data_IF_598293635990
#
_entry.id   IF_598293635990
#
_cell.length_a   1.000
_cell.length_b   1.000
_cell.length_c   1.000
_cell.angle_alpha   90.00
_cell.angle_beta   90.00
_cell.angle_gamma   90.00
#
_symmetry.space_group_name_H-M   'P 1'
#
loop_
_entity.id
_entity.type
_entity.pdbx_description
1 polymer ?
#
# COMPACT_ATOMS: atom_id res chain seq x y z
N UNK A 1 1.58 101.67 -13.85
CA UNK A 1 2.10 101.06 -13.23
C UNK A 1 1.98 99.62 -12.28
N UNK A 2 2.99 98.67 -12.84
CA UNK A 2 2.61 97.51 -11.97
C UNK A 2 3.66 96.62 -12.61
N UNK A 3 4.88 96.69 -11.61
CA UNK A 3 5.96 95.69 -11.94
C UNK A 3 6.16 94.42 -12.02
N UNK A 4 6.78 93.51 -13.26
CA UNK A 4 6.91 92.64 -13.62
C UNK A 4 7.87 92.14 -12.50
N UNK A 5 7.72 91.13 -11.61
CA UNK A 5 8.38 89.94 -11.49
C UNK A 5 8.54 88.64 -11.92
N UNK A 6 10.34 88.21 -12.40
CA UNK A 6 10.33 86.74 -13.34
C UNK A 6 10.06 85.54 -12.26
N UNK A 7 9.42 84.52 -12.86
CA UNK A 7 9.37 83.07 -12.17
C UNK A 7 10.26 82.83 -11.93
N UNK A 8 11.17 82.02 -10.70
CA UNK A 8 12.17 81.46 -10.79
C UNK A 8 11.87 80.00 -11.02
N UNK A 9 12.07 78.67 -11.96
CA UNK A 9 11.84 77.27 -11.78
C UNK A 9 11.92 77.24 -10.67
N UNK A 10 11.04 76.12 -9.43
CA UNK A 10 10.65 75.53 -8.89
C UNK A 10 11.48 73.91 -9.32
N UNK A 11 12.24 73.44 -9.17
CA UNK A 11 13.12 72.01 -9.12
C UNK A 11 12.71 71.41 -7.85
N UNK A 12 12.05 69.83 -8.36
CA UNK A 12 11.12 69.04 -7.12
C UNK A 12 12.80 67.93 -6.91
N UNK A 13 13.40 68.44 -6.00
CA UNK A 13 14.69 67.77 -5.25
C UNK A 13 14.10 66.94 -4.34
N UNK A 14 12.70 66.32 -3.89
CA UNK A 14 12.31 65.72 -3.19
C UNK A 14 11.87 64.09 -3.43
N UNK A 15 11.45 64.07 -4.87
CA UNK A 15 11.05 63.01 -5.56
C UNK A 15 12.25 61.78 -5.65
N UNK A 16 13.80 61.68 -5.69
CA UNK A 16 14.79 60.92 -5.76
C UNK A 16 14.68 60.41 -4.29
N UNK A 17 14.82 60.72 -3.11
CA UNK A 17 14.90 60.67 -1.97
C UNK A 17 13.95 59.32 -1.68
N UNK A 18 12.79 59.47 -2.00
CA UNK A 18 11.65 58.24 -1.37
C UNK A 18 11.73 57.07 -1.81
N UNK A 19 12.27 56.94 -2.86
CA UNK A 19 12.26 55.88 -4.31
C UNK A 19 14.10 55.16 -3.50
N UNK A 20 14.44 55.65 -3.49
CA UNK A 20 15.93 55.08 -2.85
C UNK A 20 15.79 54.48 -1.28
N UNK A 21 15.03 55.11 -0.23
CA UNK A 21 14.56 54.89 1.00
C UNK A 21 13.90 53.51 0.67
N UNK A 22 12.66 53.43 -0.29
CA UNK A 22 11.80 52.26 -0.46
C UNK A 22 12.16 51.01 -0.41
N UNK A 23 13.61 50.99 -1.62
CA UNK A 23 14.27 49.99 -2.41
C UNK A 23 15.31 49.56 -0.79
N UNK A 24 15.73 50.12 -0.19
CA UNK A 24 16.43 49.88 0.89
C UNK A 24 15.75 49.24 1.46
N UNK A 25 14.64 49.57 2.29
CA UNK A 25 14.11 48.98 3.13
C UNK A 25 13.40 47.75 2.86
N UNK A 26 13.04 47.74 1.48
CA UNK A 26 12.68 46.53 0.54
C UNK A 26 14.15 45.32 0.72
N UNK A 27 15.16 46.25 0.25
CA UNK A 27 15.93 44.94 -0.07
C UNK A 27 16.97 44.36 1.68
N UNK A 28 16.51 45.38 2.89
CA UNK A 28 16.52 45.13 4.18
C UNK A 28 15.48 43.77 5.02
N UNK A 29 14.44 44.00 4.37
CA UNK A 29 12.90 43.66 4.58
C UNK A 29 13.12 41.61 4.21
N UNK A 30 13.75 41.66 2.76
CA UNK A 30 14.00 40.24 1.69
C UNK A 30 15.41 39.97 2.68
N UNK A 31 16.75 40.57 2.98
CA UNK A 31 17.14 39.39 3.39
C UNK A 31 17.32 39.01 4.50
N UNK A 32 16.62 39.80 5.54
CA UNK A 32 15.87 39.56 6.82
C UNK A 32 14.79 38.46 6.58
N UNK A 33 13.94 37.84 5.85
CA UNK A 33 13.09 37.14 5.20
C UNK A 33 14.09 35.63 4.74
N UNK A 34 15.43 36.01 3.85
CA UNK A 34 16.12 35.01 3.35
C UNK A 34 16.56 34.24 4.77
N UNK A 35 17.35 35.48 5.70
CA UNK A 35 18.33 34.30 6.78
C UNK A 35 16.91 33.96 7.84
N UNK A 36 15.63 34.18 8.10
CA UNK A 36 14.91 33.70 8.81
C UNK A 36 14.55 32.17 8.09
N UNK A 37 14.37 32.37 6.99
CA UNK A 37 14.35 31.24 6.01
C UNK A 37 14.71 29.66 6.35
N UNK A 38 16.54 30.27 6.22
CA UNK A 38 17.88 29.43 6.03
C UNK A 38 18.12 29.11 7.93
N UNK A 39 17.73 29.78 8.96
CA UNK A 39 17.68 29.50 10.54
C UNK A 39 16.73 28.45 10.06
N UNK A 40 15.57 28.58 9.51
CA UNK A 40 14.43 27.62 9.95
C UNK A 40 14.57 26.26 9.33
N UNK A 41 15.47 25.98 8.17
CA UNK A 41 15.45 24.82 7.32
C UNK A 41 16.57 24.37 8.25
N UNK A 42 17.80 24.89 8.84
CA UNK A 42 18.76 24.32 9.93
C UNK A 42 18.14 23.68 10.87
N UNK A 43 17.24 24.65 11.84
CA UNK A 43 16.26 23.54 12.69
C UNK A 43 15.29 22.76 12.57
N UNK A 44 15.06 22.76 11.37
CA UNK A 44 13.88 21.51 11.08
C UNK A 44 15.04 20.02 10.28
N UNK A 45 16.04 20.46 9.94
CA UNK A 45 17.10 19.55 9.92
C UNK A 45 17.46 19.10 10.57
N UNK A 46 18.21 20.20 12.32
CA UNK A 46 18.38 19.45 13.41
C UNK A 46 17.29 18.84 13.78
N UNK A 47 16.01 18.81 13.59
CA UNK A 47 14.76 18.01 14.74
C UNK A 47 15.00 16.77 13.97
N UNK A 48 14.85 16.64 12.91
CA UNK A 48 15.06 15.23 11.93
C UNK A 48 16.10 14.55 12.42
N UNK A 49 17.29 15.47 12.60
CA UNK A 49 18.26 14.13 13.02
C UNK A 49 18.15 13.37 14.18
N UNK A 50 17.84 14.67 15.16
CA UNK A 50 17.30 14.13 16.73
C UNK A 50 16.32 13.10 16.71
N UNK A 51 15.34 12.80 16.06
CA UNK A 51 14.37 12.16 15.99
C UNK A 51 14.83 10.85 15.32
N UNK A 52 15.85 11.02 14.69
CA UNK A 52 15.98 9.42 13.80
C UNK A 52 16.80 8.75 15.39
N UNK A 53 18.10 9.63 15.31
CA UNK A 53 18.59 9.21 16.66
C UNK A 53 17.86 8.87 17.82
N UNK A 54 16.39 9.27 17.96
CA UNK A 54 15.86 8.61 19.33
C UNK A 54 15.35 7.44 18.65
N UNK A 55 14.85 7.41 17.55
CA UNK A 55 14.02 5.99 17.09
C UNK A 55 15.18 4.94 17.19
N UNK A 56 16.37 4.72 16.68
CA UNK A 56 17.45 3.73 17.83
C UNK A 56 17.74 3.52 18.25
N UNK A 57 17.47 4.51 19.44
CA UNK A 57 17.69 4.05 20.58
C UNK A 57 16.73 3.24 21.42
N UNK A 58 15.58 2.97 21.04
CA UNK A 58 13.82 2.65 20.89
C UNK A 58 14.13 1.17 20.85
N UNK A 59 14.61 1.05 19.86
CA UNK A 59 14.81 -0.42 19.03
C UNK A 59 15.75 -1.05 19.68
N UNK A 60 16.63 -0.85 20.23
CA UNK A 60 18.05 -1.44 20.70
C UNK A 60 17.54 -1.78 22.37
N UNK A 61 16.97 -0.75 23.17
CA UNK A 61 15.77 -1.14 24.51
C UNK A 61 15.05 -2.25 24.20
N UNK A 62 14.22 -2.35 22.77
CA UNK A 62 12.97 -3.59 23.21
C UNK A 62 13.51 -5.23 22.86
N UNK A 63 14.94 -5.04 22.84
CA UNK A 63 15.61 -6.11 22.96
C UNK A 63 15.97 -7.01 23.90
N UNK A 64 16.21 -6.37 25.02
CA UNK A 64 16.30 -7.42 26.50
C UNK A 64 15.16 -7.32 27.62
N UNK A 65 14.77 -8.46 27.48
CA UNK A 65 14.10 -9.04 28.92
C UNK A 65 12.60 -9.30 28.83
N UNK A 66 11.86 -10.36 28.24
CA UNK A 66 11.15 -11.18 28.82
C UNK A 66 11.43 -12.64 29.19
N UNK A 67 12.09 -13.18 29.89
CA UNK A 67 12.01 -14.33 30.32
C UNK A 67 11.38 -14.68 32.23
N UNK A 68 10.55 -15.83 32.05
CA UNK A 68 10.20 -16.47 33.38
C UNK A 68 8.81 -16.06 33.68
N UNK A 69 8.59 -17.41 34.43
CA UNK A 69 7.37 -18.23 34.88
C UNK A 69 5.94 -18.29 34.66
N UNK A 70 4.97 -19.78 34.77
CA UNK A 70 5.58 -20.00 35.49
C UNK A 70 4.39 -21.19 36.25
N UNK A 71 4.16 -22.40 35.97
CA UNK A 71 2.88 -23.39 36.65
C UNK A 71 3.08 -24.62 35.97
N UNK A 72 3.79 -25.31 36.61
CA UNK A 72 3.62 -27.44 36.59
C UNK A 72 2.55 -27.41 37.84
N UNK A 73 1.68 -28.04 36.87
CA UNK A 73 1.91 -29.72 38.00
C UNK A 73 1.43 -30.95 37.30
N UNK A 74 2.06 -31.96 37.42
CA UNK A 74 2.05 -33.17 36.57
C UNK A 74 2.70 -34.40 36.95
N UNK A 75 2.65 -35.33 37.99
CA UNK A 75 3.69 -36.21 39.24
C UNK A 75 2.91 -37.48 38.53
N UNK A 76 4.66 -37.76 38.35
CA UNK A 76 4.86 -39.50 38.79
C UNK A 76 5.16 -40.04 37.01
N UNK A 77 6.05 -41.12 37.16
CA UNK A 77 6.78 -41.76 38.09
C UNK A 77 7.67 -42.48 37.03
N UNK A 78 8.83 -42.57 38.04
CA UNK A 78 9.85 -43.88 37.79
C UNK A 78 10.56 -44.48 36.38
N UNK A 79 11.99 -43.75 36.70
CA UNK A 79 13.17 -44.98 35.08
C UNK A 79 13.96 -44.29 35.23
N UNK A 80 15.45 -44.78 36.36
CA UNK A 80 16.71 -44.51 36.26
C UNK A 80 17.11 -45.19 35.18
N UNK A 81 17.65 -44.93 34.28
CA UNK A 81 18.61 -45.38 33.25
C UNK A 81 19.99 -44.59 33.03
N UNK A 82 21.23 -45.10 33.16
CA UNK A 82 22.57 -44.61 32.62
C UNK A 82 22.68 -43.89 31.11
N UNK A 83 23.35 -42.96 31.03
CA UNK A 83 23.75 -42.88 30.04
C UNK A 83 25.00 -43.80 28.97
N UNK A 84 24.41 -44.27 28.11
CA UNK A 84 25.11 -44.84 27.23
C UNK A 84 25.33 -44.50 25.63
N UNK A 85 26.58 -43.78 25.65
CA UNK A 85 26.45 -43.15 23.83
C UNK A 85 26.38 -44.19 22.57
N UNK A 86 25.50 -43.48 22.40
CA UNK A 86 25.49 -44.07 20.63
C UNK A 86 24.76 -43.17 19.85
N UNK A 87 25.21 -41.79 19.77
CA UNK A 87 25.35 -40.94 18.74
C UNK A 87 26.13 -41.01 17.66
N UNK A 88 25.37 -41.75 16.56
CA UNK A 88 26.11 -41.35 15.05
C UNK A 88 25.31 -42.30 13.80
N UNK A 89 24.36 -42.64 13.91
CA UNK A 89 23.52 -43.86 12.88
C UNK A 89 22.02 -43.50 12.77
N UNK A 90 21.51 -42.63 13.84
CA UNK A 90 19.88 -42.59 13.73
C UNK A 90 19.42 -41.57 12.49
N UNK A 91 20.73 -40.30 11.93
CA UNK A 91 20.69 -39.08 11.72
C UNK A 91 19.86 -38.79 10.41
N UNK A 92 20.71 -39.83 9.21
CA UNK A 92 19.90 -40.00 7.76
C UNK A 92 18.84 -40.60 7.40
N UNK A 93 18.00 -41.52 8.42
CA UNK A 93 17.25 -42.23 8.29
C UNK A 93 16.15 -41.35 8.78
N UNK A 94 16.04 -40.69 10.05
CA UNK A 94 15.06 -39.22 10.03
C UNK A 94 15.05 -38.20 9.01
N UNK A 95 16.56 -37.66 8.28
CA UNK A 95 16.28 -36.63 8.00
C UNK A 95 16.23 -37.51 5.99
N UNK A 96 15.98 -38.53 5.68
CA UNK A 96 15.87 -39.25 4.70
C UNK A 96 14.02 -39.37 4.76
N UNK A 97 13.37 -39.77 6.16
CA UNK A 97 11.97 -40.25 6.21
C UNK A 97 11.34 -38.29 6.15
N UNK A 98 12.03 -37.58 6.34
CA UNK A 98 11.79 -36.04 6.44
C UNK A 98 11.71 -34.84 5.02
N UNK A 99 12.85 -35.76 4.25
CA UNK A 99 12.57 -35.26 2.54
C UNK A 99 11.53 -36.30 2.19
N UNK A 100 10.95 -37.77 2.10
CA UNK A 100 9.72 -38.24 1.76
C UNK A 100 9.04 -37.66 2.40
N UNK A 101 8.77 -36.90 3.33
CA UNK A 101 7.55 -36.05 3.87
C UNK A 101 6.99 -34.74 3.52
N UNK A 102 7.54 -34.34 2.46
CA UNK A 102 8.21 -33.38 1.79
C UNK A 102 6.27 -33.34 1.25
N UNK A 103 5.64 -32.60 2.16
CA UNK A 103 3.93 -32.84 1.91
C UNK A 103 3.62 -32.12 0.50
N UNK A 104 3.74 -33.26 -0.26
CA UNK A 104 2.34 -33.27 -1.56
C UNK A 104 1.20 -32.41 -0.47
N UNK A 105 0.92 -30.98 -1.49
CA UNK A 105 -0.53 -30.56 -1.05
C UNK A 105 -1.37 -31.28 -1.05
N UNK A 106 -1.76 -31.46 0.10
CA UNK A 106 -3.31 -32.34 0.65
C UNK A 106 -4.27 -32.18 -0.43
N UNK A 107 -4.17 -32.42 -2.22
CA UNK A 107 -4.74 -32.29 -3.07
C UNK A 107 -6.48 -32.81 -2.26
N UNK A 108 -7.65 -31.43 -2.43
CA UNK A 108 -8.67 -31.94 -2.44
C UNK A 108 -9.35 -32.97 -2.66
N UNK A 109 -9.45 -34.43 -2.37
CA UNK A 109 -9.81 -35.46 -2.54
C UNK A 109 -11.40 -35.46 -2.73
N UNK A 110 -12.19 -34.45 -2.70
CA UNK A 110 -13.26 -33.92 -2.69
C UNK A 110 -13.62 -33.68 -3.39
N UNK A 111 -14.04 -34.22 -4.77
CA UNK A 111 -14.41 -34.01 -5.78
C UNK A 111 -16.05 -34.12 -6.44
N UNK A 112 -16.40 -32.81 -6.59
CA UNK A 112 -18.29 -33.12 -6.65
C UNK A 112 -18.15 -33.93 -7.78
N UNK A 113 -19.23 -34.50 -7.96
CA UNK A 113 -19.69 -35.28 -8.89
C UNK A 113 -20.47 -34.81 -9.95
N UNK A 114 -20.01 -34.52 -11.57
CA UNK A 114 -21.16 -33.91 -12.64
C UNK A 114 -22.13 -33.96 -12.52
N UNK A 115 -22.66 -33.16 -12.40
CA UNK A 115 -24.34 -32.77 -12.79
C UNK A 115 -24.91 -33.69 -13.63
N UNK A 116 -26.11 -34.57 -13.51
CA UNK A 116 -26.92 -35.12 -13.94
C UNK A 116 -27.24 -34.79 -15.07
N UNK A 117 -27.68 -35.47 -16.61
CA UNK A 117 -28.74 -34.70 -17.61
C UNK A 117 -29.47 -33.94 -17.30
N UNK A 118 -29.88 -33.24 -17.57
CA UNK A 118 -31.18 -31.41 -17.41
C UNK A 118 -32.60 -32.81 -17.61
N UNK A 119 -33.54 -32.62 -16.44
CA UNK A 119 -35.02 -33.27 -16.82
C UNK A 119 -35.70 -32.45 -17.79
N UNK A 120 -36.23 -33.85 -18.41
CA UNK A 120 -37.37 -33.83 -19.74
C UNK A 120 -38.35 -34.02 -19.52
N UNK A 121 -38.78 -34.64 -18.35
CA UNK A 121 -40.48 -34.28 -18.04
C UNK A 121 -41.01 -32.77 -17.55
N UNK A 122 -42.03 -32.63 -18.34
CA UNK A 122 -43.04 -31.51 -18.05
C UNK A 122 -43.21 -30.57 -19.36
N UNK A 123 -43.89 -29.06 -19.66
CA UNK A 123 -43.86 -28.23 -20.40
C UNK A 123 -43.07 -27.37 -20.64
N UNK A 124 -42.61 -26.67 -21.54
CA UNK A 124 -41.56 -25.64 -21.44
C UNK A 124 -42.21 -24.39 -21.43
N UNK A 125 -41.81 -23.47 -20.57
CA UNK A 125 -42.18 -22.33 -19.68
C UNK A 125 -40.74 -21.04 -20.67
N UNK A 126 -41.34 -20.30 -20.59
CA UNK A 126 -40.23 -19.11 -20.85
C UNK A 126 -40.14 -18.61 -19.89
N UNK A 127 -39.08 -18.09 -18.69
CA UNK A 127 -39.15 -17.70 -17.75
C UNK A 127 -37.99 -16.61 -17.78
N UNK A 128 -37.91 -15.26 -16.92
CA UNK A 128 -37.00 -14.28 -17.26
C UNK A 128 -36.28 -14.63 -15.86
N UNK A 129 -35.08 -14.58 -15.64
CA UNK A 129 -34.11 -14.67 -14.50
C UNK A 129 -33.18 -13.19 -14.49
N UNK A 130 -33.12 -12.88 -12.57
CA UNK A 130 -32.36 -11.79 -12.82
C UNK A 130 -30.67 -12.39 -12.89
N UNK A 131 -30.43 -12.86 -14.17
CA UNK A 131 -28.71 -13.11 -14.95
C UNK A 131 -28.75 -12.37 -15.23
N UNK A 132 -27.82 -11.44 -15.69
CA UNK A 132 -27.23 -10.84 -16.69
C UNK A 132 -26.12 -11.67 -17.20
N UNK A 133 -26.33 -11.58 -18.56
CA UNK A 133 -25.32 -11.98 -19.36
C UNK A 133 -23.70 -10.98 -18.94
N UNK A 134 -22.59 -11.75 -18.87
CA UNK A 134 -21.32 -10.59 -18.74
C UNK A 134 -20.17 -10.98 -19.98
N UNK A 135 -19.87 -10.40 -20.63
CA UNK A 135 -19.17 -10.81 -21.36
C UNK A 135 -17.63 -9.95 -21.23
N UNK A 136 -16.75 -10.48 -20.98
CA UNK A 136 -15.15 -10.33 -20.65
C UNK A 136 -14.45 -9.86 -21.91
N UNK A 137 -14.04 -8.69 -22.26
CA UNK A 137 -13.73 -8.84 -23.31
C UNK A 137 -12.14 -9.42 -23.89
N UNK A 138 -12.28 -10.38 -24.86
CA UNK A 138 -11.34 -11.02 -25.26
C UNK A 138 -9.81 -10.86 -25.49
N UNK A 139 -9.90 -9.00 -25.68
CA UNK A 139 -8.51 -8.60 -25.68
C UNK A 139 -7.69 -8.49 -23.96
N UNK A 140 -8.65 -8.63 -23.37
CA UNK A 140 -8.45 -8.52 -21.73
C UNK A 140 -7.10 -10.17 -21.36
N UNK A 141 -6.33 -10.24 -22.00
CA UNK A 141 -5.97 -11.40 -21.46
C UNK A 141 -5.38 -11.93 -20.15
N UNK A 142 -4.78 -10.55 -20.01
CA UNK A 142 -3.79 -10.79 -18.26
C UNK A 142 -4.36 -9.68 -17.57
N UNK A 143 -4.65 -9.34 -15.86
CA UNK A 143 -4.67 -8.29 -15.02
C UNK A 143 -4.14 -8.93 -14.47
N UNK A 144 -3.57 -7.55 -13.54
CA UNK A 144 -2.11 -7.84 -12.28
C UNK A 144 -3.17 -7.63 -11.01
N UNK A 145 -2.51 -8.65 -10.27
CA UNK A 145 -2.96 -8.17 -8.75
C UNK A 145 -1.93 -8.22 -7.90
N UNK A 146 -2.24 -7.09 -6.88
CA UNK A 146 -1.54 -6.54 -6.12
C UNK A 146 -2.25 -6.89 -4.65
N UNK A 147 -1.05 -6.59 -3.78
CA UNK A 147 -1.01 -6.56 -2.70
C UNK A 147 -1.06 -5.19 -1.77
N UNK A 148 -1.84 -5.02 -0.60
CA UNK A 148 -1.71 -3.82 -0.25
C UNK A 148 -1.64 -3.63 0.99
N UNK A 149 -0.87 -3.09 1.99
CA UNK A 149 -0.68 -3.01 3.25
C UNK A 149 -1.02 -1.54 3.50
N UNK A 150 -1.42 -1.54 4.75
CA UNK A 150 -1.69 -0.23 5.23
C UNK A 150 -1.17 0.20 6.68
N UNK A 151 -0.44 0.76 6.81
CA UNK A 151 -0.23 0.95 8.60
C UNK A 151 -0.82 2.57 8.74
N UNK A 152 -0.59 3.09 10.16
CA UNK A 152 -0.95 1.78 11.01
C UNK A 152 -2.33 1.24 10.40
N UNK A 153 -2.88 0.20 11.64
CA UNK A 153 -3.88 -0.89 11.16
C UNK A 153 -5.29 0.06 11.38
N UNK A 154 -5.84 0.19 10.29
CA UNK A 154 -7.24 0.90 10.33
C UNK A 154 -8.50 0.03 11.10
N UNK A 155 -9.04 1.00 12.37
CA UNK A 155 -9.91 0.82 12.94
C UNK A 155 -11.04 0.32 12.14
N UNK A 156 -11.85 1.13 11.29
CA UNK A 156 -13.26 0.53 10.95
C UNK A 156 -12.78 0.45 9.11
N UNK A 157 -13.76 -0.74 9.08
CA UNK A 157 -13.85 -1.11 7.46
C UNK A 157 -13.79 0.03 6.21
N UNK A 158 -14.61 1.06 6.80
CA UNK A 158 -15.22 1.86 6.13
C UNK A 158 -13.50 2.67 5.35
N UNK A 159 -13.09 2.89 6.28
CA UNK A 159 -11.93 3.90 6.18
C UNK A 159 -10.56 3.31 5.37
N UNK A 160 -10.82 1.93 5.18
CA UNK A 160 -9.71 1.51 3.68
C UNK A 160 -10.19 1.59 2.59
N UNK A 161 -11.53 2.46 2.22
CA UNK A 161 -11.85 2.40 0.76
C UNK A 161 -11.25 4.20 0.63
N UNK A 162 -11.98 4.93 1.76
CA UNK A 162 -11.58 6.16 1.82
C UNK A 162 -10.19 6.37 1.92
N UNK A 163 -9.32 5.93 2.38
CA UNK A 163 -7.81 5.82 2.43
C UNK A 163 -7.25 5.27 0.88
N UNK A 164 -8.01 4.40 0.15
CA UNK A 164 -7.40 4.02 -1.54
C UNK A 164 -8.35 5.19 -2.53
N UNK A 165 -9.15 5.68 -1.95
CA UNK A 165 -10.17 6.67 -2.97
C UNK A 165 -8.81 8.11 -2.69
N UNK A 166 -8.32 8.58 -1.47
CA UNK A 166 -7.84 10.07 -1.23
C UNK A 166 -6.27 9.30 -2.66
N UNK A 167 -5.39 8.10 -1.88
CA UNK A 167 -4.44 7.37 -2.75
C UNK A 167 -4.51 7.60 -4.37
N UNK A 168 -5.53 7.09 -4.39
CA UNK A 168 -5.68 7.73 -6.19
C UNK A 168 -6.09 8.68 -6.47
N UNK A 169 -6.40 9.55 -5.82
CA UNK A 169 -6.88 11.23 -6.12
C UNK A 169 -5.30 11.82 -6.25
N UNK A 170 -4.37 10.90 -5.47
CA UNK A 170 -2.88 11.87 -5.44
C UNK A 170 -2.24 11.22 -6.43
N UNK A 171 -2.29 10.34 -6.20
CA UNK A 171 -1.32 9.39 -7.39
C UNK A 171 -1.29 8.53 -8.53
N UNK A 172 -2.73 8.74 -9.01
CA UNK A 172 -3.31 8.20 -10.29
C UNK A 172 -2.58 8.32 -11.39
N UNK A 173 -2.47 9.48 -11.39
CA UNK A 173 -2.17 10.62 -12.60
C UNK A 173 -0.42 10.41 -12.90
N UNK A 174 0.20 10.80 -11.55
CA UNK A 174 1.67 10.68 -11.07
C UNK A 174 2.55 9.20 -11.43
N UNK A 175 2.11 8.50 -10.48
CA UNK A 175 2.60 7.31 -10.30
C UNK A 175 1.98 5.87 -10.84
N UNK A 176 0.74 5.87 -11.26
CA UNK A 176 -0.25 4.66 -11.99
C UNK A 176 -0.83 4.81 -13.51
N UNK A 177 -0.15 5.75 -13.66
CA UNK A 177 -0.08 5.89 -15.16
C UNK A 177 -2.31 6.32 -15.56
N UNK A 178 -2.96 6.95 -14.74
CA UNK A 178 -4.19 6.92 -15.05
C UNK A 178 -4.91 5.75 -15.20
N UNK A 179 -4.16 4.37 -14.89
CA UNK A 179 -4.79 3.00 -14.87
C UNK A 179 -6.03 3.07 -14.23
N UNK A 180 -7.52 2.36 -14.59
CA UNK A 180 -8.63 2.55 -14.03
C UNK A 180 -8.45 0.75 -13.41
N UNK A 181 -8.58 1.23 -11.64
CA UNK A 181 -7.92 0.12 -10.84
C UNK A 181 -9.14 -0.15 -9.81
N UNK A 182 -9.41 -2.07 -9.77
CA UNK A 182 -10.06 -2.23 -8.90
C UNK A 182 -10.09 -2.96 -7.39
N UNK A 183 -10.50 -2.04 -6.55
CA UNK A 183 -10.02 -2.46 -4.92
C UNK A 183 -11.02 -2.82 -3.99
N UNK A 184 -10.79 -4.31 -3.37
CA UNK A 184 -11.86 -5.16 -2.72
C UNK A 184 -11.81 -4.42 -1.54
N UNK A 185 -11.43 -3.54 -1.13
CA UNK A 185 -11.59 -3.10 0.40
C UNK A 185 -11.06 -3.31 1.48
N UNK A 186 -9.86 -4.21 1.03
CA UNK A 186 -9.01 -5.12 1.90
C UNK A 186 -7.56 -5.46 2.06
N UNK A 187 -7.05 -6.33 0.95
CA UNK A 187 -5.71 -6.41 1.15
C UNK A 187 -5.44 -6.69 -0.56
N UNK A 188 -6.52 -6.99 -1.64
CA UNK A 188 -6.34 -6.92 -2.98
C UNK A 188 -6.82 -6.12 -3.63
N UNK A 189 -5.62 -5.68 -4.83
CA UNK A 189 -6.03 -4.61 -5.66
C UNK A 189 -5.70 -5.38 -7.30
N UNK A 190 -6.33 -4.62 -8.43
CA UNK A 190 -6.33 -5.40 -9.39
C UNK A 190 -6.28 -4.31 -10.32
N UNK A 191 -5.54 -3.90 -11.27
CA UNK A 191 -5.06 -3.48 -12.85
C UNK A 191 -5.52 -4.14 -13.88
N UNK A 192 -5.51 -3.69 -14.84
CA UNK A 192 -5.80 -3.98 -16.46
C UNK A 192 -4.52 -3.84 -17.12
N UNK A 193 -3.61 -2.84 -16.50
CA UNK A 193 -2.18 -2.77 -17.17
C UNK A 193 -1.12 -2.96 -15.82
N UNK A 194 0.00 -3.66 -16.02
CA UNK A 194 0.74 -3.49 -15.10
C UNK A 194 0.96 -2.15 -14.46
N UNK A 195 1.61 -1.79 -13.59
CA UNK A 195 1.89 -0.29 -12.65
C UNK A 195 3.27 -0.20 -12.98
N UNK A 196 3.73 1.04 -13.24
CA UNK A 196 5.23 1.25 -13.28
C UNK A 196 6.28 0.61 -12.50
N UNK A 197 6.07 0.00 -11.41
CA UNK A 197 6.56 -0.48 -10.57
C UNK A 197 6.33 -1.84 -9.63
N UNK A 198 6.88 -2.41 -8.99
CA UNK A 198 6.45 -4.03 -8.54
C UNK A 198 6.15 -3.39 -6.91
N UNK A 199 6.80 -3.03 -6.27
CA UNK A 199 6.62 -2.53 -4.81
C UNK A 199 7.09 -1.30 -4.87
N UNK A 200 5.86 -0.13 -4.22
CA UNK A 200 5.90 1.33 -3.97
C UNK A 200 5.43 1.28 -2.66
N UNK A 201 5.91 2.47 -1.97
CA UNK A 201 4.60 2.95 -0.84
C UNK A 201 4.73 4.27 -0.92
N UNK A 202 3.33 4.46 -0.61
CA UNK A 202 2.80 5.89 -0.42
C UNK A 202 2.39 6.59 1.00
N UNK A 203 3.23 7.73 1.35
CA UNK A 203 2.84 8.08 2.40
C UNK A 203 1.79 9.81 2.36
N UNK A 204 0.80 9.69 2.64
CA UNK A 204 -0.59 10.57 2.71
C UNK A 204 -1.10 10.82 4.20
N UNK A 205 -1.97 11.53 4.26
CA UNK A 205 -2.74 12.39 5.51
C UNK A 205 -3.97 11.90 4.68
N UNK A 206 -4.82 11.51 5.39
CA UNK A 206 -6.24 11.42 5.25
C UNK A 206 -7.20 11.59 6.73
N UNK A 207 -7.91 12.97 6.49
CA UNK A 207 -8.83 13.58 7.91
C UNK A 207 -7.41 13.67 9.00
N UNK A 208 -6.79 14.17 8.56
CA UNK A 208 -5.37 15.04 9.88
C UNK A 208 -4.84 13.24 10.33
N UNK A 209 -4.83 12.63 10.03
CA UNK A 209 -4.06 11.09 10.75
C UNK A 209 -3.15 10.65 8.85
N UNK A 210 -1.72 10.10 9.51
CA UNK A 210 -1.13 9.91 8.39
C UNK A 210 -1.19 8.15 8.38
N UNK A 211 -1.23 7.73 7.07
CA UNK A 211 -1.10 6.49 6.35
C UNK A 211 0.17 6.37 5.83
N UNK A 212 0.53 4.95 5.36
CA UNK A 212 1.45 4.59 4.74
C UNK A 212 1.08 3.74 4.04
N UNK A 213 0.86 2.89 2.96
CA UNK A 213 0.19 2.20 1.88
C UNK A 213 1.45 1.65 1.33
N UNK A 214 1.18 0.47 1.14
CA UNK A 214 2.51 -0.36 0.53
C UNK A 214 1.50 -0.96 -0.71
N UNK A 215 1.90 -0.85 -1.56
CA UNK A 215 1.34 -1.72 -3.31
C UNK A 215 2.64 -3.16 -3.47
N UNK A 216 1.95 -3.70 -3.59
CA UNK A 216 3.41 -5.01 -4.06
C UNK A 216 2.68 -5.97 -5.20
N UNK A 217 3.49 -5.92 -6.46
CA UNK A 217 2.49 -7.30 -7.31
C UNK A 217 2.88 -8.64 -6.52
N UNK A 218 1.52 -9.87 -6.83
CA UNK A 218 1.87 -10.53 -5.97
C UNK A 218 1.56 -11.54 -7.53
N UNK A 219 0.68 -11.16 -8.31
CA UNK A 219 0.41 -12.43 -9.56
C UNK A 219 0.20 -11.39 -10.74
N UNK A 220 0.34 -11.69 -11.76
CA UNK A 220 -0.42 -11.68 -13.27
C UNK A 220 -1.40 -13.12 -13.20
N UNK A 221 -2.35 -12.53 -13.74
CA UNK A 221 -3.89 -13.66 -13.47
C UNK A 221 -4.14 -13.62 -15.23
N UNK A 222 -4.06 -14.83 -15.54
CA UNK A 222 -4.11 -14.56 -16.92
C UNK A 222 -6.26 -15.37 -16.96
N UNK A 223 -6.19 -14.32 -17.70
CA UNK A 223 -7.88 -15.14 -18.32
C UNK A 223 -8.31 -15.63 -19.36
N UNK A 224 -7.25 -16.46 -19.52
CA UNK A 224 -7.06 -17.59 -20.91
C UNK A 224 -8.25 -18.40 -21.15
N UNK A 225 -8.96 -19.00 -19.49
CA UNK A 225 -9.56 -20.57 -18.87
C UNK A 225 -11.00 -19.62 -18.63
N UNK A 226 -11.45 -18.42 -18.54
CA UNK A 226 -13.07 -18.24 -17.89
C UNK A 226 -13.88 -18.78 -18.55
N UNK A 227 -13.20 -18.81 -20.14
CA UNK A 227 -14.58 -19.45 -21.35
C UNK A 227 -14.48 -20.42 -21.65
N UNK A 228 -13.80 -21.10 -20.65
CA UNK A 228 -14.05 -23.43 -21.12
C UNK A 228 -14.56 -23.24 -20.27
N UNK A 229 -15.32 -22.51 -19.08
CA UNK A 229 -16.86 -22.79 -18.94
C UNK A 229 -18.29 -22.92 -19.44
N UNK A 230 -18.26 -22.40 -20.72
CA UNK A 230 -18.88 -22.00 -21.49
C UNK A 230 -19.08 -21.97 -23.18
N UNK A 231 -19.95 -23.13 -23.40
CA UNK A 231 -19.68 -23.35 -25.29
C UNK A 231 -19.53 -22.57 -25.90
N UNK A 232 -19.20 -22.13 -27.18
CA UNK A 232 -19.30 -21.18 -28.12
C UNK A 232 -20.60 -20.55 -28.30
N UNK A 233 -21.51 -21.87 -28.64
CA UNK A 233 -22.76 -22.01 -28.89
C UNK A 233 -23.30 -20.91 -28.04
N UNK A 234 -23.54 -20.62 -26.97
CA UNK A 234 -24.57 -19.74 -26.12
C UNK A 234 -25.20 -21.36 -25.06
N UNK A 235 -24.80 -22.41 -25.64
CA UNK A 235 -25.55 -23.26 -24.37
C UNK A 235 -24.65 -23.46 -23.17
N UNK A 236 -25.60 -23.76 -22.10
CA UNK A 236 -24.72 -23.82 -20.63
C UNK A 236 -24.16 -25.29 -21.18
N UNK A 237 -23.08 -25.52 -21.35
CA UNK A 237 -21.95 -26.49 -21.65
C UNK A 237 -22.25 -27.52 -20.62
N UNK A 238 -23.14 -28.89 -20.67
CA UNK A 238 -23.26 -29.93 -19.93
C UNK A 238 -22.37 -31.25 -20.06
#
# INVERSE_FOLDING_TARGET
>A
MNPLWPKLPIVPLYMFSVKVLHKAVVAVAVAAITHLMEVAVVVMEAVVAAAITLMEVVVVVAAHGYGGDGGGCGRGRGGSWRSDSAQASFSSDVERKLEQLSLKPEEQLIRFSSRPPPGIIGEKFLVKTNHFQVEIDSSLKEFFHYNVSITPKVLFSKDYRVIMEELRNLYLETDMNGEPLAYDGRKSFYTRNRLPFVCKEFGFSVRNKQYVVAISLVAVIELGDYRLLYDEDGGIAW
#
